data_IF_472058458337
#
_entry.id   IF_472058458337
#
_cell.length_a   1.000
_cell.length_b   1.000
_cell.length_c   1.000
_cell.angle_alpha   90.00
_cell.angle_beta   90.00
_cell.angle_gamma   90.00
#
_symmetry.space_group_name_H-M   'P 1'
#
loop_
_entity.id
_entity.type
_entity.pdbx_description
1 polymer ?
#
# COMPACT_ATOMS: atom_id res chain seq x y z
N UNK A 1 14.29 -2.59 15.57
CA UNK A 1 14.69 -1.15 15.51
C UNK A 1 13.96 -0.79 14.18
N UNK A 2 13.25 0.50 14.70
CA UNK A 2 13.07 1.78 13.54
C UNK A 2 13.38 2.71 13.71
N UNK A 3 14.18 2.98 12.30
CA UNK A 3 15.05 4.43 12.48
C UNK A 3 14.18 5.30 11.26
N UNK A 4 13.71 6.37 11.70
CA UNK A 4 13.83 7.72 10.54
C UNK A 4 14.48 8.15 10.03
N UNK A 5 15.46 7.64 8.70
CA UNK A 5 16.19 8.98 8.32
C UNK A 5 15.72 10.44 8.01
N UNK A 6 16.64 11.22 7.76
CA UNK A 6 16.72 12.62 7.58
C UNK A 6 15.18 13.17 6.57
N UNK A 7 14.65 13.68 6.96
CA UNK A 7 13.21 13.58 5.85
C UNK A 7 13.69 14.74 4.93
N UNK A 8 13.29 15.07 3.82
CA UNK A 8 13.91 15.97 3.01
C UNK A 8 12.27 16.75 2.67
N UNK A 9 12.50 17.97 3.06
CA UNK A 9 11.08 18.92 2.76
C UNK A 9 11.21 19.42 1.28
N UNK A 10 10.34 19.39 0.26
CA UNK A 10 10.23 19.56 -0.98
C UNK A 10 9.17 20.27 -1.22
N UNK A 11 9.24 21.41 -2.52
CA UNK A 11 7.82 22.21 -2.87
C UNK A 11 8.15 21.86 -4.17
N UNK A 12 6.82 22.02 -4.95
CA UNK A 12 6.73 22.06 -6.55
C UNK A 12 5.34 22.46 -6.57
N UNK A 13 4.75 22.19 -7.98
CA UNK A 13 3.53 22.80 -8.42
C UNK A 13 1.98 21.63 -7.65
N UNK A 14 2.49 20.58 -7.35
CA UNK A 14 1.65 20.14 -6.35
C UNK A 14 1.47 20.18 -4.88
N UNK A 15 1.85 22.02 -4.74
CA UNK A 15 2.26 21.67 -2.69
C UNK A 15 3.65 21.47 -2.58
N UNK A 16 3.31 21.50 -1.06
CA UNK A 16 4.84 20.82 -0.45
C UNK A 16 4.42 19.39 0.04
N UNK A 17 5.62 18.85 0.13
CA UNK A 17 5.56 17.19 0.66
C UNK A 17 6.97 17.23 1.51
N UNK A 18 7.00 16.01 1.80
CA UNK A 18 7.73 15.72 2.76
C UNK A 18 8.04 14.35 2.31
N UNK A 19 9.43 14.15 2.04
CA UNK A 19 10.17 12.73 2.01
C UNK A 19 10.31 11.98 3.23
N UNK A 20 9.89 10.71 3.99
CA UNK A 20 10.27 10.25 4.15
C UNK A 20 10.76 8.64 4.64
N UNK A 21 12.03 7.80 5.10
CA UNK A 21 12.28 7.07 4.51
C UNK A 21 12.82 6.34 6.14
N UNK A 22 11.94 5.17 6.38
CA UNK A 22 11.52 4.63 7.52
C UNK A 22 12.17 3.25 7.02
N UNK A 23 13.99 3.09 7.95
CA UNK A 23 13.74 1.74 8.34
C UNK A 23 13.71 0.54 9.19
N UNK A 24 13.34 -0.50 8.86
CA UNK A 24 13.28 -1.24 9.93
C UNK A 24 13.92 -2.37 10.00
N UNK A 25 14.49 -2.92 11.06
CA UNK A 25 14.88 -3.62 11.33
C UNK A 25 14.81 -5.29 12.29
N UNK A 26 14.81 -6.01 11.74
CA UNK A 26 13.85 -7.34 12.64
C UNK A 26 15.20 -7.47 13.26
N UNK A 27 14.99 -8.23 14.41
CA UNK A 27 16.59 -9.01 15.37
C UNK A 27 15.54 -10.55 15.43
N UNK A 28 16.80 -11.35 15.67
CA UNK A 28 16.59 -12.38 16.41
C UNK A 28 17.70 -13.47 16.81
N UNK A 29 18.01 -13.43 17.92
CA UNK A 29 19.78 -13.99 18.13
C UNK A 29 19.84 -15.39 17.46
N UNK A 30 21.61 -14.83 16.75
CA UNK A 30 22.34 -13.99 17.46
C UNK A 30 22.35 -12.49 16.08
N UNK A 31 21.44 -12.38 15.16
CA UNK A 31 21.59 -11.06 14.24
C UNK A 31 20.23 -10.88 13.82
N UNK A 32 20.07 -10.36 12.68
CA UNK A 32 19.47 -9.57 11.86
C UNK A 32 18.49 -10.95 11.16
N UNK A 33 17.49 -10.74 11.43
CA UNK A 33 15.96 -11.57 10.81
C UNK A 33 15.64 -10.89 9.67
N UNK A 34 15.36 -9.58 9.35
CA UNK A 34 14.88 -9.25 8.12
C UNK A 34 15.25 -7.88 8.32
N UNK A 35 15.24 -6.43 7.26
CA UNK A 35 15.32 -5.48 6.82
C UNK A 35 14.20 -5.47 6.12
N UNK A 36 13.84 -3.76 6.09
CA UNK A 36 12.48 -3.18 5.41
C UNK A 36 12.16 -1.84 5.35
N UNK A 37 12.54 -1.52 4.08
CA UNK A 37 12.69 0.39 4.40
C UNK A 37 11.34 0.77 3.55
N UNK A 38 10.59 2.08 4.09
CA UNK A 38 9.42 2.45 3.68
C UNK A 38 9.51 3.93 3.16
N UNK A 39 9.42 3.93 1.95
CA UNK A 39 9.42 5.17 1.61
C UNK A 39 8.23 5.90 1.52
N UNK A 40 7.97 7.00 2.30
CA UNK A 40 6.46 7.34 2.35
C UNK A 40 6.73 8.78 2.16
N UNK A 41 5.53 9.44 1.42
CA UNK A 41 5.60 10.42 0.49
C UNK A 41 4.76 11.58 1.18
N UNK A 42 4.68 12.38 2.68
CA UNK A 42 3.85 13.09 3.53
C UNK A 42 3.49 14.36 2.22
N UNK A 43 2.01 14.59 2.19
CA UNK A 43 1.58 15.93 1.55
C UNK A 43 1.03 16.70 2.20
N UNK A 44 0.87 17.91 1.83
CA UNK A 44 -0.56 18.95 2.88
C UNK A 44 -1.85 18.65 2.45
N UNK A 45 -2.27 18.52 3.33
CA UNK A 45 -4.12 18.46 3.14
C UNK A 45 -4.82 18.67 1.95
N UNK A 46 -5.46 17.81 1.42
CA UNK A 46 -6.32 18.92 0.08
C UNK A 46 -7.22 19.85 0.42
N UNK A 47 -6.98 20.82 -0.31
CA UNK A 47 -7.99 21.74 -0.42
C UNK A 47 -9.03 21.33 -1.32
N UNK A 48 -9.96 21.21 -0.42
CA UNK A 48 -11.47 21.31 -1.29
C UNK A 48 -11.60 19.82 -2.49
N UNK A 49 -10.64 18.60 -2.19
CA UNK A 49 -11.32 17.65 -3.25
C UNK A 49 -10.51 17.70 -4.28
N UNK A 50 -9.65 18.98 -4.49
CA UNK A 50 -8.97 19.30 -5.67
C UNK A 50 -7.82 18.18 -6.21
N UNK A 51 -7.70 17.49 -5.28
CA UNK A 51 -6.36 16.18 -5.75
C UNK A 51 -7.07 14.24 -6.30
N UNK A 52 -6.72 14.67 -7.65
CA UNK A 52 -7.43 13.76 -8.78
C UNK A 52 -6.44 12.76 -8.56
N UNK A 53 -6.61 11.47 -8.42
CA UNK A 53 -5.57 9.78 -8.28
C UNK A 53 -5.19 9.75 -9.65
N UNK A 54 -3.59 10.00 -9.38
CA UNK A 54 -2.79 9.39 -11.00
C UNK A 54 -3.77 8.12 -11.35
N UNK A 55 -3.66 8.22 -13.05
CA UNK A 55 -4.54 7.04 -13.22
C UNK A 55 -4.02 5.61 -13.31
N UNK A 56 -4.61 4.93 -13.21
CA UNK A 56 -3.53 3.52 -13.61
C UNK A 56 -3.40 3.48 -14.72
N UNK A 57 -1.66 3.02 -14.96
CA UNK A 57 -0.87 2.24 -15.90
C UNK A 57 -1.67 0.91 -15.94
N UNK A 58 -1.74 0.92 -17.61
CA UNK A 58 -2.47 0.00 -18.00
C UNK A 58 -1.82 -1.82 -17.89
N UNK A 59 -2.61 -2.60 -17.77
CA UNK A 59 -1.80 -3.81 -17.43
C UNK A 59 -0.83 -4.50 -18.22
N UNK A 60 0.27 -5.14 -18.47
CA UNK A 60 0.88 -6.21 -18.87
C UNK A 60 0.64 -6.82 -20.12
N UNK A 61 0.81 -6.54 -21.71
CA UNK A 61 0.79 -7.44 -22.62
C UNK A 61 -0.09 -9.28 -21.92
N UNK A 62 1.30 -9.27 -21.05
CA UNK A 62 1.22 -10.85 -20.55
C UNK A 62 1.81 -10.78 -19.32
N UNK A 63 1.57 -11.91 -18.44
CA UNK A 63 2.15 -11.91 -17.38
C UNK A 63 2.40 -13.39 -16.83
N UNK A 64 3.75 -13.83 -16.93
CA UNK A 64 4.35 -15.11 -16.00
C UNK A 64 2.75 -15.75 -15.32
N UNK A 65 2.67 -15.11 -14.28
CA UNK A 65 1.30 -15.75 -13.72
C UNK A 65 0.65 -14.54 -12.83
N UNK A 66 -0.92 -14.86 -12.83
CA UNK A 66 -2.26 -14.06 -12.51
C UNK A 66 -2.94 -14.79 -11.29
N UNK A 67 -3.53 -14.16 -10.82
CA UNK A 67 -4.35 -14.98 -9.67
C UNK A 67 -5.62 -13.68 -9.40
N UNK A 68 -6.42 -14.04 -9.42
CA UNK A 68 -8.08 -13.35 -9.53
C UNK A 68 -8.51 -13.44 -8.22
N UNK A 69 -8.53 -12.36 -7.62
CA UNK A 69 -9.16 -12.67 -5.94
C UNK A 69 -10.15 -10.96 -5.88
N UNK A 70 -11.03 -11.70 -4.94
CA UNK A 70 -12.28 -10.91 -4.55
C UNK A 70 -12.29 -10.74 -3.02
N UNK A 71 -11.82 -9.37 -3.11
CA UNK A 71 -11.70 -8.37 -1.65
C UNK A 71 -13.02 -7.59 -1.12
N UNK A 72 -13.68 -8.44 -0.07
CA UNK A 72 -14.85 -7.71 0.58
C UNK A 72 -14.24 -6.73 1.73
N UNK A 73 -15.68 -6.26 2.22
CA UNK A 73 -14.96 -5.02 2.97
C UNK A 73 -14.57 -5.37 4.25
N UNK A 74 -14.95 -6.96 4.75
CA UNK A 74 -14.57 -7.54 6.05
C UNK A 74 -13.20 -7.58 6.09
N UNK A 75 -12.84 -8.39 5.16
CA UNK A 75 -11.43 -8.57 5.14
C UNK A 75 -10.42 -7.86 4.79
N UNK A 76 -10.98 -6.44 3.98
CA UNK A 76 -10.17 -5.03 4.34
C UNK A 76 -10.10 -4.43 5.95
N UNK A 77 -11.52 -4.61 6.55
CA UNK A 77 -11.26 -4.41 7.70
C UNK A 77 -10.58 -5.08 8.56
N UNK A 78 -10.48 -6.00 8.53
CA UNK A 78 -9.82 -7.51 9.32
C UNK A 78 -8.46 -7.11 9.08
N UNK A 79 -7.71 -6.47 7.77
CA UNK A 79 -6.13 -6.79 7.38
C UNK A 79 -6.03 -5.28 8.10
N UNK A 80 -6.70 -4.23 8.34
CA UNK A 80 -6.49 -3.11 8.79
C UNK A 80 -6.09 -3.10 9.85
N UNK A 81 -7.07 -3.97 10.81
CA UNK A 81 -7.09 -4.44 12.40
C UNK A 81 -5.76 -5.25 12.60
N UNK A 82 -5.40 -6.15 11.80
CA UNK A 82 -4.37 -7.00 11.83
C UNK A 82 -2.78 -5.96 11.69
N UNK A 83 -3.02 -5.05 10.67
CA UNK A 83 -1.07 -4.23 10.85
C UNK A 83 -1.29 -3.14 11.65
N UNK A 84 -2.45 -2.75 12.10
CA UNK A 84 -2.55 -1.45 13.09
C UNK A 84 -2.90 -0.61 12.31
N UNK A 85 -3.80 -0.49 11.21
CA UNK A 85 -3.72 0.56 10.75
C UNK A 85 -5.20 0.77 10.51
N UNK A 86 -5.11 2.50 11.07
CA UNK A 86 -6.84 3.06 11.42
C UNK A 86 -7.25 3.61 10.14
N UNK A 87 -6.38 3.64 9.18
CA UNK A 87 -7.01 4.91 8.25
C UNK A 87 -8.32 4.62 7.67
N UNK A 88 -9.47 5.12 7.32
CA UNK A 88 -11.14 4.56 7.19
C UNK A 88 -11.20 4.55 5.67
N UNK A 89 -9.96 5.54 4.61
CA UNK A 89 -10.12 4.85 3.30
C UNK A 89 -10.65 3.43 3.20
N UNK A 90 -9.79 2.63 3.90
CA UNK A 90 -9.95 1.17 3.76
C UNK A 90 -11.09 0.37 3.60
N UNK A 91 -11.87 1.03 4.84
CA UNK A 91 -13.01 0.00 4.96
C UNK A 91 -14.36 0.85 5.82
N UNK A 92 -14.43 2.29 5.58
CA UNK A 92 -15.33 2.86 5.56
C UNK A 92 -15.77 3.74 4.53
N UNK A 93 -16.87 2.93 3.44
CA UNK A 93 -17.19 3.61 2.56
C UNK A 93 -17.53 5.05 2.21
N UNK A 94 -18.43 5.30 3.43
CA UNK A 94 -19.25 6.92 3.29
C UNK A 94 -17.69 7.94 3.55
N UNK A 95 -17.10 7.66 4.35
CA UNK A 95 -15.83 8.36 4.77
C UNK A 95 -14.87 8.59 3.08
N UNK A 96 -14.52 7.41 2.92
CA UNK A 96 -13.88 7.25 1.71
C UNK A 96 -14.39 8.33 0.38
N UNK A 97 -15.89 7.80 0.13
CA UNK A 97 -16.53 8.74 -1.31
C UNK A 97 -17.07 10.12 -0.84
N UNK A 98 -16.91 10.75 0.75
CA UNK A 98 -17.68 11.73 1.17
C UNK A 98 -16.22 12.29 1.47
N UNK A 99 -15.57 12.26 2.07
CA UNK A 99 -14.84 13.26 2.84
C UNK A 99 -13.10 13.25 2.00
N UNK A 100 -12.66 11.87 1.14
CA UNK A 100 -11.58 11.60 0.75
C UNK A 100 -11.57 11.88 -0.88
N UNK A 101 -12.76 11.63 -1.35
CA UNK A 101 -13.12 12.29 -2.69
C UNK A 101 -12.98 10.50 -3.34
N UNK A 102 -12.36 9.46 -2.54
CA UNK A 102 -11.80 8.72 -3.58
C UNK A 102 -13.25 7.84 -4.51
N UNK A 103 -13.29 7.30 -5.65
CA UNK A 103 -14.44 6.40 -6.29
C UNK A 103 -14.85 5.68 -5.49
N UNK A 104 -14.04 4.33 -4.18
CA UNK A 104 -14.15 3.78 -3.22
C UNK A 104 -13.61 2.94 -2.73
N UNK A 105 -13.58 2.21 -1.57
CA UNK A 105 -12.37 1.64 -0.87
C UNK A 105 -11.08 1.65 -1.43
N UNK A 106 -10.06 1.99 -0.76
CA UNK A 106 -8.84 2.17 -1.24
C UNK A 106 -8.04 0.73 -0.42
N UNK A 107 -7.21 -0.19 -1.77
CA UNK A 107 -6.91 -1.41 -1.09
C UNK A 107 -5.67 -1.19 -0.37
N UNK A 108 -5.28 -1.77 0.62
CA UNK A 108 -3.72 -0.86 1.22
C UNK A 108 -2.33 -1.62 -0.23
N UNK A 109 -1.54 -0.52 0.06
CA UNK A 109 -0.29 -1.04 -0.10
C UNK A 109 0.31 -2.37 0.18
N UNK A 110 0.32 -2.70 1.86
CA UNK A 110 0.99 -4.26 2.34
C UNK A 110 0.34 -4.91 2.09
N UNK A 111 -1.15 -4.84 1.75
CA UNK A 111 -1.89 -5.94 1.14
C UNK A 111 -1.59 -5.95 -0.19
N UNK A 112 -1.27 -5.45 -1.18
CA UNK A 112 -0.78 -5.46 -2.08
C UNK A 112 0.30 -6.36 -2.10
N UNK A 113 1.19 -6.16 -1.66
CA UNK A 113 2.89 -6.31 -1.30
C UNK A 113 2.49 -7.58 -0.76
N UNK A 114 2.06 -8.35 0.28
CA UNK A 114 1.98 -9.81 0.53
C UNK A 114 1.10 -10.51 -0.58
N UNK A 115 0.07 -9.84 -1.30
CA UNK A 115 -0.56 -10.89 -2.29
C UNK A 115 0.38 -11.11 -3.23
N UNK A 116 1.39 -10.21 -3.60
CA UNK A 116 2.46 -10.43 -4.60
C UNK A 116 3.33 -11.20 -4.40
N UNK A 117 3.27 -11.51 -2.86
CA UNK A 117 4.63 -12.16 -2.10
C UNK A 117 4.06 -13.67 -2.14
N UNK A 118 2.85 -13.89 -2.31
CA UNK A 118 2.35 -15.54 -1.98
C UNK A 118 1.38 -15.39 -3.44
N UNK A 119 1.84 -14.74 -4.44
CA UNK A 119 1.66 -15.14 -6.11
C UNK A 119 2.44 -16.05 -6.01
N UNK A 120 4.24 -15.46 -5.68
CA UNK A 120 5.34 -15.97 -5.95
C UNK A 120 5.67 -17.41 -5.00
N UNK A 121 5.16 -17.81 -3.91
CA UNK A 121 4.87 -18.36 -3.03
C UNK A 121 3.92 -20.21 -3.71
N UNK A 122 2.92 -19.22 -4.19
CA UNK A 122 1.79 -20.53 -4.90
C UNK A 122 2.54 -20.79 -6.35
N UNK A 123 3.36 -19.84 -6.88
CA UNK A 123 3.90 -21.09 -8.03
C UNK A 123 5.35 -20.99 -8.50
N UNK A 124 5.69 -20.79 -7.37
CA UNK A 124 7.50 -21.15 -6.92
C UNK A 124 7.79 -21.45 -5.78
N UNK A 125 7.07 -21.88 -5.10
CA UNK A 125 6.81 -22.70 -3.65
C UNK A 125 8.59 -23.27 -3.15
N UNK A 126 9.04 -23.32 -4.04
CA UNK A 126 10.53 -23.93 -3.09
C UNK A 126 11.65 -23.02 -2.97
N UNK A 127 11.04 -21.44 -3.69
CA UNK A 127 11.95 -20.72 -3.58
C UNK A 127 12.15 -19.78 -2.13
N UNK A 128 13.51 -19.43 -1.80
CA UNK A 128 13.36 -18.56 -0.39
C UNK A 128 13.70 -17.21 -1.88
N UNK A 129 12.34 -16.02 -0.80
CA UNK A 129 12.34 -15.12 -0.88
C UNK A 129 13.64 -13.80 -0.30
N UNK A 130 14.64 -13.43 -0.83
CA UNK A 130 15.99 -12.92 -0.17
C UNK A 130 15.76 -11.27 0.13
N UNK A 131 14.65 -10.96 -1.34
CA UNK A 131 14.45 -9.56 -1.45
C UNK A 131 12.99 -9.22 -2.22
N UNK A 132 12.56 -8.12 -2.00
CA UNK A 132 11.04 -7.50 -2.43
C UNK A 132 11.41 -5.74 -2.53
N UNK A 133 11.17 -5.83 -3.67
CA UNK A 133 10.90 -3.95 -3.85
C UNK A 133 9.03 -4.04 -4.66
N UNK A 134 8.89 -3.37 -4.40
CA UNK A 134 7.55 -2.43 -4.86
C UNK A 134 7.80 -0.86 -4.74
N UNK A 135 6.77 -0.41 -5.64
CA UNK A 135 6.33 1.18 -5.89
C UNK A 135 4.50 1.24 -6.14
N UNK A 136 4.11 1.96 -5.14
CA UNK A 136 2.43 2.09 -5.52
C UNK A 136 2.71 3.34 -6.18
N UNK A 137 2.09 2.86 -7.34
CA UNK A 137 2.06 3.88 -8.12
C UNK A 137 0.61 4.37 -8.78
N UNK A 138 -0.55 3.93 -8.21
CA UNK A 138 -1.90 3.90 -8.38
C UNK A 138 -2.84 3.33 -7.41
N UNK A 139 -3.49 4.38 -6.93
CA UNK A 139 -4.67 3.84 -6.01
C UNK A 139 -5.21 2.19 -7.14
N UNK A 140 -5.43 1.30 -5.64
CA UNK A 140 -6.75 0.19 -6.28
C UNK A 140 -7.78 0.35 -5.68
N UNK A 141 -8.64 -0.56 -6.18
CA UNK A 141 -10.13 -0.17 -5.64
C UNK A 141 -10.47 -1.68 -5.37
N UNK A 142 -11.48 -1.54 -4.15
CA UNK A 142 -12.22 -2.94 -4.00
C UNK A 142 -13.81 -2.82 -4.79
N UNK A 143 -13.35 -3.87 -5.11
CA UNK A 143 -14.68 -4.21 -5.86
C UNK A 143 -15.83 -4.90 -4.90
N UNK A 144 -16.87 -3.74 -4.13
CA UNK A 144 -18.20 -4.18 -3.44
C UNK A 144 -18.89 -4.61 -4.10
N UNK A 145 -19.13 -6.18 -4.29
CA UNK A 145 -20.46 -6.68 -4.49
C UNK A 145 -21.24 -6.56 -3.44
N UNK A 146 -22.10 -5.30 -3.62
CA UNK A 146 -23.73 -6.00 -2.92
C UNK A 146 -23.76 -7.52 -2.26
N UNK A 147 -24.09 -8.00 -1.43
CA UNK A 147 -24.64 -9.44 -0.94
C UNK A 147 -25.69 -9.21 -1.12
#
# INVERSE_FOLDING_TARGET
MIELTSPTAKSGRSGKLVLATYLHTILIPPGIAAEDTWNIVFREEDKEGDRTPPPAEPDPDSAAWQKELTLVNVMLFQFSAAIWNPHRIHYDYPYTTGTEAFSRLVIHGPLTAMLLLELVRDNHGDATITSFDMRAKAPMFAIIRSG
#
